data_IF_398110710844
#
_entry.id   IF_398110710844
#
_cell.length_a   1.000
_cell.length_b   1.000
_cell.length_c   1.000
_cell.angle_alpha   90.00
_cell.angle_beta   90.00
_cell.angle_gamma   90.00
#
_symmetry.space_group_name_H-M   'P 1'
#
loop_
_entity.id
_entity.type
_entity.pdbx_description
1 polymer ?
#
# COMPACT_ATOMS: atom_id res chain seq x y z
N UNK A 1 35.79 -4.72 -4.72
CA UNK A 1 34.83 -5.76 -5.49
C UNK A 1 33.38 -5.27 -5.03
N UNK A 2 32.91 -4.48 -6.37
CA UNK A 2 31.56 -3.95 -5.83
C UNK A 2 30.53 -4.71 -6.91
N UNK A 3 29.45 -4.65 -5.90
CA UNK A 3 28.11 -5.70 -6.60
C UNK A 3 27.84 -5.01 -7.70
N UNK A 4 27.41 -5.55 -8.34
CA UNK A 4 26.89 -4.64 -10.10
C UNK A 4 24.87 -4.75 -9.73
N UNK A 5 24.35 -4.18 -8.80
CA UNK A 5 23.41 -4.36 -9.30
C UNK A 5 22.06 -3.96 -10.46
N UNK A 6 21.49 -4.73 -10.99
CA UNK A 6 20.90 -4.12 -12.43
C UNK A 6 19.59 -3.64 -12.40
N UNK A 7 19.92 -2.50 -13.31
CA UNK A 7 18.64 -1.30 -13.22
C UNK A 7 17.57 -2.00 -14.35
N UNK A 8 16.89 -2.38 -13.64
CA UNK A 8 15.74 -3.57 -14.12
C UNK A 8 14.42 -2.24 -14.23
N UNK A 9 14.56 -1.80 -15.57
CA UNK A 9 13.11 -0.64 -15.86
C UNK A 9 11.86 -0.80 -15.71
N UNK A 10 11.73 -0.26 -14.55
CA UNK A 10 10.24 0.35 -14.40
C UNK A 10 9.81 1.67 -15.04
N UNK A 11 8.89 1.06 -16.72
CA UNK A 11 8.28 1.72 -17.41
C UNK A 11 6.76 2.74 -16.78
N UNK A 12 6.97 4.14 -16.12
CA UNK A 12 6.17 4.79 -15.53
C UNK A 12 4.77 4.98 -16.51
N UNK A 13 3.69 4.10 -16.04
CA UNK A 13 2.73 4.11 -16.51
C UNK A 13 1.03 5.10 -16.03
N UNK A 14 2.01 6.42 -15.79
CA UNK A 14 1.10 7.19 -15.09
C UNK A 14 0.76 8.05 -16.34
N UNK A 15 -0.32 7.85 -17.22
CA UNK A 15 -0.85 9.11 -17.99
C UNK A 15 -2.00 9.79 -17.40
N UNK A 16 -2.27 10.97 -17.01
CA UNK A 16 -3.43 11.68 -16.50
C UNK A 16 -4.47 11.32 -16.31
N UNK A 17 -5.25 10.49 -17.23
CA UNK A 17 -6.03 9.30 -17.88
C UNK A 17 -6.54 8.62 -16.01
N UNK A 18 -5.21 7.74 -16.29
CA UNK A 18 -5.05 7.18 -14.89
C UNK A 18 -5.22 7.33 -13.48
N UNK A 19 -5.20 8.92 -13.50
CA UNK A 19 -5.00 9.16 -12.30
C UNK A 19 -6.30 9.62 -11.73
N UNK A 20 -6.70 10.29 -12.73
CA UNK A 20 -8.87 10.50 -12.32
C UNK A 20 -9.06 8.62 -12.04
N UNK A 21 -9.00 7.82 -13.00
CA UNK A 21 -9.63 7.03 -12.65
C UNK A 21 -9.33 6.16 -11.15
N UNK A 22 -8.00 6.46 -11.04
CA UNK A 22 -7.77 5.91 -9.56
C UNK A 22 -7.92 6.42 -8.28
N UNK A 23 -8.31 7.85 -8.42
CA UNK A 23 -9.16 8.90 -7.18
C UNK A 23 -10.44 8.56 -7.15
N UNK A 24 -11.47 7.54 -7.98
CA UNK A 24 -12.69 7.40 -7.63
C UNK A 24 -12.61 6.19 -6.51
N UNK A 25 -11.81 5.45 -6.41
CA UNK A 25 -11.65 4.20 -6.09
C UNK A 25 -11.27 4.27 -3.93
N UNK A 26 -12.11 4.09 -3.32
CA UNK A 26 -12.38 3.70 -2.26
C UNK A 26 -11.84 2.59 -1.56
N UNK A 27 -11.54 3.08 -0.07
CA UNK A 27 -11.35 1.05 0.80
C UNK A 27 -12.87 0.78 0.46
N UNK A 28 -13.55 1.15 0.48
CA UNK A 28 -15.34 0.61 0.60
C UNK A 28 -15.68 0.02 -0.50
N UNK A 29 -15.05 0.29 -1.75
CA UNK A 29 -15.35 -0.33 -2.99
C UNK A 29 -14.36 -1.19 -3.67
N UNK A 30 -12.78 -0.80 -3.25
CA UNK A 30 -11.77 -1.38 -3.75
C UNK A 30 -11.18 -2.32 -2.60
N UNK A 31 -11.49 -2.64 -1.55
CA UNK A 31 -10.72 -3.16 -0.48
C UNK A 31 -12.11 -3.62 0.50
N UNK A 32 -13.45 -3.53 -0.05
CA UNK A 32 -14.21 -4.00 0.92
C UNK A 32 -14.22 -5.02 1.58
N UNK A 33 -13.62 -6.38 0.43
CA UNK A 33 -13.07 -7.71 1.42
C UNK A 33 -12.78 -7.46 2.88
N UNK A 34 -11.90 -6.57 2.59
CA UNK A 34 -10.54 -6.75 4.10
C UNK A 34 -11.16 -5.73 4.84
N UNK A 35 -12.14 -5.18 4.53
CA UNK A 35 -12.53 -4.14 6.11
C UNK A 35 -13.49 -4.39 7.26
N UNK A 36 -14.03 -5.97 6.99
CA UNK A 36 -14.94 -6.80 7.89
C UNK A 36 -13.43 -7.29 9.13
N UNK A 37 -12.11 -7.46 8.81
CA UNK A 37 -11.24 -7.98 8.99
C UNK A 37 -10.59 -7.14 9.52
N UNK A 38 -10.36 -5.63 9.65
CA UNK A 38 -9.46 -4.29 10.55
C UNK A 38 -10.05 -4.72 11.89
N UNK A 39 -9.06 -4.71 12.35
CA UNK A 39 -9.39 -4.18 14.24
C UNK A 39 -8.61 -2.74 14.34
N UNK A 40 -9.55 -2.37 15.31
CA UNK A 40 -9.07 -0.74 15.60
C UNK A 40 -8.32 -0.30 15.62
N UNK A 41 -6.74 -1.12 16.26
CA UNK A 41 -5.16 -1.24 16.43
C UNK A 41 -4.55 -1.49 15.66
N UNK A 42 -5.04 -1.84 14.57
CA UNK A 42 -3.89 -2.42 13.59
C UNK A 42 -3.27 -1.07 12.69
N UNK A 43 -2.22 -1.76 12.45
CA UNK A 43 -1.34 -1.03 11.84
C UNK A 43 -1.69 -1.74 9.91
N UNK A 44 -1.36 -0.92 9.01
CA UNK A 44 -1.71 -0.93 7.98
C UNK A 44 -0.72 -0.34 6.87
N UNK A 45 0.01 -1.35 6.20
CA UNK A 45 0.80 -1.15 4.91
C UNK A 45 0.24 -1.30 3.64
N UNK A 46 -0.11 0.10 3.05
CA UNK A 46 -0.40 -0.38 1.69
C UNK A 46 0.78 0.12 0.33
N UNK A 47 1.16 -0.83 -0.05
CA UNK A 47 2.17 -0.95 -0.69
C UNK A 47 1.73 -0.35 -2.25
N UNK A 48 1.91 0.63 -3.13
CA UNK A 48 2.09 1.21 -4.32
C UNK A 48 0.58 1.79 -4.17
N UNK A 49 0.64 2.85 -3.15
CA UNK A 49 -0.84 2.99 -3.21
C UNK A 49 -1.30 4.12 -3.83
N UNK A 50 -0.38 4.90 -4.58
CA UNK A 50 -1.25 5.60 -6.02
C UNK A 50 -1.26 6.77 -5.23
N UNK A 51 -2.22 7.70 -5.32
CA UNK A 51 -2.77 8.85 -5.20
C UNK A 51 -3.63 8.83 -3.78
N UNK A 52 -3.59 7.92 -2.90
CA UNK A 52 -4.05 7.65 -1.78
C UNK A 52 -5.31 7.57 -1.14
N UNK A 53 -6.21 7.73 -1.76
CA UNK A 53 -7.33 7.57 -1.72
C UNK A 53 -8.20 6.29 -0.89
N UNK A 54 -7.51 5.18 -1.21
CA UNK A 54 -7.74 3.79 -0.65
C UNK A 54 -7.22 3.61 0.06
N UNK A 55 -6.03 4.15 1.08
CA UNK A 55 -4.79 4.17 2.26
C UNK A 55 -5.71 5.17 3.49
N UNK A 56 -6.07 6.46 2.31
CA UNK A 56 -6.82 7.55 3.50
C UNK A 56 -8.54 7.26 3.84
N UNK A 57 -8.85 6.42 3.05
CA UNK A 57 -10.18 5.56 3.10
C UNK A 57 -9.84 4.45 4.43
N UNK A 58 -8.53 3.71 4.88
CA UNK A 58 -8.58 2.66 5.22
C UNK A 58 -8.17 3.65 7.47
N UNK A 59 -8.19 4.99 7.34
CA UNK A 59 -7.93 5.38 8.44
C UNK A 59 -9.39 5.29 9.46
N UNK A 60 -10.62 5.52 8.91
CA UNK A 60 -11.89 5.36 9.29
C UNK A 60 -11.96 3.77 10.03
N UNK A 61 -11.19 2.92 9.85
CA UNK A 61 -11.23 1.43 10.50
C UNK A 61 -10.09 1.41 11.31
N UNK A 62 -9.01 1.94 11.09
CA UNK A 62 -8.08 1.93 12.35
C UNK A 62 -7.99 3.24 13.45
N UNK A 63 -8.88 3.56 13.93
CA UNK A 63 -9.26 4.44 15.39
C UNK A 63 -8.01 4.25 16.03
N UNK A 64 -7.66 3.45 16.45
CA UNK A 64 -6.69 3.16 17.65
C UNK A 64 -5.03 2.64 17.23
N UNK A 65 -5.29 2.78 15.55
CA UNK A 65 -3.80 2.54 14.92
C UNK A 65 -3.85 3.27 13.97
N UNK A 66 -3.21 2.82 12.76
CA UNK A 66 -2.45 3.66 11.42
C UNK A 66 -1.76 3.14 10.32
N UNK A 67 -1.84 3.80 9.42
CA UNK A 67 -1.73 3.62 7.96
C UNK A 67 -0.50 3.67 7.54
N UNK A 68 0.09 3.11 6.63
CA UNK A 68 1.33 4.18 6.09
C UNK A 68 1.26 3.29 4.24
N UNK A 69 1.52 5.08 3.95
CA UNK A 69 1.49 4.19 2.26
C UNK A 69 2.16 4.61 1.76
N UNK A 70 2.76 3.28 0.77
CA UNK A 70 3.90 3.72 0.13
C UNK A 70 3.63 3.67 -1.76
N UNK A 71 4.43 4.84 -2.31
CA UNK A 71 4.65 4.73 -3.92
C UNK A 71 6.36 5.30 -4.02
N UNK A 72 6.61 5.18 -5.52
CA UNK A 72 7.91 5.28 -5.57
C UNK A 72 7.26 6.76 -6.01
N UNK A 73 6.77 7.02 -7.04
CA UNK A 73 7.09 8.30 -7.19
C UNK A 73 6.24 9.44 -6.32
N UNK A 74 6.97 10.25 -6.45
CA UNK A 74 6.59 11.19 -5.68
C UNK A 74 5.91 12.26 -5.64
N UNK A 75 5.67 12.59 -7.01
CA UNK A 75 4.39 13.19 -7.94
C UNK A 75 3.02 13.24 -7.13
N UNK A 76 2.84 11.60 -7.67
CA UNK A 76 1.82 11.29 -7.11
C UNK A 76 1.73 10.92 -4.95
N UNK A 77 2.78 10.55 -4.22
CA UNK A 77 2.61 10.94 -3.13
C UNK A 77 2.29 12.49 -2.83
N UNK A 78 2.71 13.35 -3.40
CA UNK A 78 1.88 14.64 -3.19
C UNK A 78 0.55 14.95 -3.36
N UNK A 79 -0.16 14.25 -3.90
CA UNK A 79 -1.62 14.37 -4.32
C UNK A 79 -2.04 13.39 -3.22
N UNK A 80 -1.59 12.85 -2.67
CA UNK A 80 -1.69 11.54 -1.66
C UNK A 80 -1.93 12.22 -0.55
N UNK A 81 -0.75 13.13 0.00
CA UNK A 81 -0.39 13.96 1.35
C UNK A 81 -1.83 15.05 0.85
N UNK A 82 -2.43 15.46 -0.41
CA UNK A 82 -3.54 16.58 -0.16
C UNK A 82 -4.55 16.07 -0.25
N UNK A 83 -4.98 14.97 -0.48
CA UNK A 83 -6.34 14.55 -0.28
C UNK A 83 -6.62 13.87 0.99
N UNK A 84 -4.94 13.55 2.19
CA UNK A 84 -5.61 13.15 3.46
C UNK A 84 -5.78 14.22 4.07
N UNK A 85 -4.61 15.67 3.69
CA UNK A 85 -5.18 16.42 4.75
C UNK A 85 -6.64 17.32 4.06
N UNK A 86 -7.28 17.27 3.05
CA UNK A 86 -8.66 17.76 2.73
C UNK A 86 -9.55 16.90 3.26
N UNK A 87 -9.08 15.48 3.62
CA UNK A 87 -10.08 14.81 4.39
C UNK A 87 -9.88 14.28 5.80
N UNK A 88 -9.08 15.40 6.74
CA UNK A 88 -8.76 16.08 7.26
C UNK A 88 -7.92 14.66 8.49
N UNK A 89 -7.43 14.08 7.89
CA UNK A 89 -6.56 12.37 8.11
C UNK A 89 -5.60 12.89 9.03
N UNK A 90 -5.59 13.03 10.42
CA UNK A 90 -4.12 13.25 11.51
C UNK A 90 -2.92 12.61 10.31
N UNK A 91 -1.60 13.21 11.00
CA UNK A 91 -0.17 12.23 9.96
C UNK A 91 0.42 11.99 11.47
N UNK A 92 -0.24 11.69 12.27
CA UNK A 92 0.10 10.94 13.54
C UNK A 92 -0.60 10.79 14.94
N UNK A 93 -0.21 9.81 15.71
CA UNK A 93 -0.92 9.22 16.30
C UNK A 93 -2.31 8.58 15.63
N UNK A 94 -3.32 7.96 16.87
CA UNK A 94 -4.17 7.24 16.39
C UNK A 94 -5.36 7.51 15.22
N UNK A 95 -5.64 6.37 14.47
CA UNK A 95 -5.96 6.98 12.91
C UNK A 95 -5.43 7.97 12.34
N UNK A 96 -3.85 7.30 12.05
CA UNK A 96 -3.30 8.45 11.06
C UNK A 96 -2.78 7.64 9.93
N UNK A 97 -2.52 8.44 8.64
CA UNK A 97 -2.03 8.31 7.74
C UNK A 97 -0.70 8.96 7.25
N UNK A 98 0.12 8.12 7.01
CA UNK A 98 1.24 8.60 6.33
C UNK A 98 1.72 8.08 5.13
N UNK A 99 2.67 9.33 4.13
CA UNK A 99 2.81 8.58 3.13
C UNK A 99 4.26 9.07 3.06
N UNK A 100 5.04 7.71 2.30
CA UNK A 100 6.38 7.41 2.28
C UNK A 100 6.72 7.37 0.79
N UNK A 101 8.07 7.44 0.29
CA UNK A 101 8.68 7.04 -0.89
C UNK A 101 9.11 5.91 -0.67
N UNK A 102 8.96 5.11 -1.36
CA UNK A 102 9.78 3.36 -0.90
C UNK A 102 9.75 2.75 -2.52
N UNK A 103 10.63 1.84 -2.67
CA UNK A 103 10.87 1.00 -3.76
C UNK A 103 10.37 -0.59 -2.57
N UNK A 104 9.33 -0.92 -3.80
CA UNK A 104 8.99 -2.29 -2.67
C UNK A 104 9.64 -3.50 -2.69
N UNK A 105 10.85 -3.27 -3.76
CA UNK A 105 11.73 -4.18 -3.94
C UNK A 105 13.04 -4.44 -2.77
N UNK A 106 12.43 -3.43 -1.84
CA UNK A 106 13.82 -2.85 -0.64
C UNK A 106 13.32 -1.83 0.49
N UNK A 107 11.92 -2.56 1.10
CA UNK A 107 11.27 -1.34 2.13
C UNK A 107 12.18 -1.75 3.29
N UNK A 108 12.20 -0.73 3.99
CA UNK A 108 13.22 -0.78 5.49
C UNK A 108 12.49 -0.68 6.36
N UNK A 109 11.39 -1.71 6.53
CA UNK A 109 10.81 -2.25 7.58
C UNK A 109 11.13 -3.24 7.65
N UNK A 110 10.62 -3.70 9.05
CA UNK A 110 11.32 -4.99 10.09
C UNK A 110 9.59 -6.27 9.75
N UNK A 111 9.94 -7.40 9.75
CA UNK A 111 9.09 -8.09 10.40
C UNK A 111 8.43 -7.83 11.73
N UNK A 112 7.06 -7.90 11.83
CA UNK A 112 5.99 -7.45 13.02
C UNK A 112 5.71 -5.81 12.80
N UNK A 113 6.39 -5.26 11.78
CA UNK A 113 5.75 -3.77 11.74
C UNK A 113 4.27 -3.50 11.65
N UNK A 114 3.82 -4.43 11.10
CA UNK A 114 2.35 -4.37 10.42
C UNK A 114 1.87 -5.44 10.60
N UNK A 115 0.06 -5.35 11.10
CA UNK A 115 -0.98 -6.32 11.12
C UNK A 115 -1.46 -6.50 9.68
N UNK A 116 -1.47 -5.89 8.94
CA UNK A 116 -1.98 -5.85 7.98
C UNK A 116 -0.86 -5.28 6.45
N UNK A 117 -1.14 -5.95 5.60
CA UNK A 117 -0.64 -5.42 4.11
C UNK A 117 -1.93 -5.67 3.12
N UNK A 118 -1.58 -4.37 2.65
CA UNK A 118 -2.79 -4.36 1.40
C UNK A 118 -1.78 -3.53 0.22
N UNK A 119 -2.07 -4.04 -1.22
CA UNK A 119 -1.60 -3.62 -2.19
C UNK A 119 -2.71 -3.75 -3.12
N UNK A 120 -3.62 -2.56 -4.06
CA UNK A 120 -4.24 -2.03 -4.93
C UNK A 120 -3.53 -2.14 -6.49
N UNK A 121 -4.01 -2.95 -7.34
CA UNK A 121 -3.45 -2.55 -8.64
C UNK A 121 -1.69 -2.19 -9.27
N UNK A 122 -1.28 -2.83 -8.56
CA UNK A 122 0.39 -2.15 -8.67
C UNK A 122 1.03 -3.11 -10.11
N UNK A 123 0.43 -3.76 -10.22
CA UNK A 123 0.06 -4.83 -11.64
C UNK A 123 -0.31 -5.06 -12.72
N UNK A 124 0.09 -3.98 -13.63
CA UNK A 124 -0.12 -4.56 -15.36
C UNK A 124 0.91 -4.90 -16.01
N UNK A 125 2.61 -4.88 -15.58
CA UNK A 125 3.22 -5.25 -16.15
C UNK A 125 4.61 -6.30 -15.22
N UNK A 126 4.41 -6.68 -14.00
CA UNK A 126 4.61 -8.40 -13.56
C UNK A 126 3.86 -9.28 -14.12
N UNK A 127 4.85 -10.55 -14.47
CA UNK A 127 4.33 -12.02 -14.10
C UNK A 127 4.21 -12.24 -12.65
N UNK A 128 2.89 -12.91 -12.39
CA UNK A 128 3.06 -13.39 -11.16
C UNK A 128 3.44 -14.78 -10.65
N UNK A 129 4.16 -14.88 -10.10
CA UNK A 129 5.19 -15.86 -8.76
C UNK A 129 5.87 -14.87 -7.92
N UNK A 130 6.27 -13.66 -8.16
CA UNK A 130 7.46 -13.12 -7.01
C UNK A 130 7.22 -12.46 -5.96
N UNK A 131 5.31 -11.95 -5.68
CA UNK A 131 5.24 -11.21 -4.78
C UNK A 131 5.00 -11.67 -3.39
N UNK A 132 4.39 -13.10 -3.32
CA UNK A 132 4.06 -13.62 -2.08
C UNK A 132 5.74 -13.68 -1.73
N UNK A 133 7.04 -13.90 -2.22
CA UNK A 133 7.98 -14.36 -1.98
C UNK A 133 8.99 -13.18 -1.40
N UNK A 134 8.49 -11.83 -2.13
CA UNK A 134 8.68 -10.57 -1.67
C UNK A 134 8.21 -9.55 -0.84
N UNK A 135 7.11 -10.45 -0.59
CA UNK A 135 6.10 -9.77 1.01
C UNK A 135 6.89 -10.81 2.22
N UNK A 136 7.38 -11.92 1.84
CA UNK A 136 7.86 -12.68 3.10
C UNK A 136 9.35 -12.37 2.85
N UNK A 137 10.08 -11.84 1.84
CA UNK A 137 11.41 -11.02 1.88
C UNK A 137 11.70 -10.12 2.88
N UNK A 138 10.27 -9.20 2.84
CA UNK A 138 10.29 -7.84 3.50
C UNK A 138 9.69 -8.32 4.59
N UNK A 139 9.49 -9.63 5.34
CA UNK A 139 9.23 -10.19 7.05
C UNK A 139 7.92 -10.36 7.15
N UNK A 140 6.90 -10.32 5.93
CA UNK A 140 5.38 -10.39 5.98
C UNK A 140 5.39 -11.76 6.33
N UNK A 141 5.22 -12.90 6.58
CA UNK A 141 4.91 -14.54 6.57
C UNK A 141 3.21 -14.69 6.28
N UNK A 142 3.16 -15.28 5.28
CA UNK A 142 1.54 -15.42 4.40
C UNK A 142 0.81 -16.49 5.61
N UNK A 143 1.43 -17.45 6.28
CA UNK A 143 1.21 -18.19 6.73
C UNK A 143 0.21 -17.98 8.09
N UNK A 144 0.12 -17.14 8.89
CA UNK A 144 -0.43 -16.02 9.72
C UNK A 144 -1.24 -15.50 9.27
N UNK A 145 -1.85 -15.76 8.24
CA UNK A 145 -3.72 -15.48 7.62
C UNK A 145 -3.59 -13.89 7.85
N UNK A 146 -2.99 -12.92 7.90
CA UNK A 146 -3.19 -11.72 7.54
C UNK A 146 -2.79 -10.86 6.53
N UNK A 147 -2.35 -11.46 5.61
CA UNK A 147 -2.00 -11.35 4.24
C UNK A 147 -3.69 -10.98 3.22
N UNK A 148 -4.18 -10.22 3.68
CA UNK A 148 -5.46 -10.32 2.22
C UNK A 148 -5.15 -9.27 0.75
N UNK A 149 -5.25 -9.50 -0.53
CA UNK A 149 -4.75 -9.14 -1.65
C UNK A 149 -6.50 -9.16 -2.12
N UNK A 150 -6.68 -8.12 -2.77
CA UNK A 150 -7.46 -7.54 -3.40
C UNK A 150 -8.25 -8.66 -4.28
N UNK A 151 -9.36 -8.28 -4.94
CA UNK A 151 -10.50 -9.23 -6.17
C UNK A 151 -9.40 -9.57 -7.15
N UNK A 152 -8.81 -10.79 -7.76
CA UNK A 152 -7.84 -11.22 -8.93
C UNK A 152 -6.48 -11.59 -8.26
N UNK A 153 -6.55 -11.98 -7.27
CA UNK A 153 -5.34 -12.95 -6.99
C UNK A 153 -5.29 -13.33 -5.52
N UNK A 154 -5.40 -15.03 -5.59
CA UNK A 154 -5.26 -15.20 -3.82
C UNK A 154 -3.75 -15.41 -3.68
N UNK A 155 -3.39 -15.19 -2.88
CA UNK A 155 -1.84 -16.25 -2.31
C UNK A 155 -2.19 -16.62 -0.94
N UNK A 156 -2.21 -17.96 -0.65
CA UNK A 156 -1.60 -18.48 0.77
C UNK A 156 -0.49 -18.11 0.94
#
# INVERSE_FOLDING_TARGET
>A
MSQNIPSNGYKQGYSKYTLATQQSRTAESYAAFLLPHIEKGDRILDVGCGPGTITTGFAKYVSGGSVVGIDISTEVLQNAKESAAEANVPTEGPGSVVFEQGNILGLPYHGDTFDIVYSSQVFGHFPPPDLPELLCRAGFDADDGKTVIGPGTTVY
#
